data_IF_127435878516
#
_entry.id   IF_127435878516
#
_cell.length_a   1.000
_cell.length_b   1.000
_cell.length_c   1.000
_cell.angle_alpha   90.00
_cell.angle_beta   90.00
_cell.angle_gamma   90.00
#
_symmetry.space_group_name_H-M   'P 1'
#
loop_
_entity.id
_entity.type
_entity.pdbx_description
1 polymer ?
#
# COMPACT_ATOMS: atom_id res chain seq x y z
N UNK A 1 -11.27 6.64 -19.78
CA UNK A 1 -11.95 5.90 -18.98
C UNK A 1 -11.70 6.98 -17.85
N UNK A 2 -12.62 7.73 -17.31
CA UNK A 2 -12.01 8.17 -15.76
C UNK A 2 -12.17 7.59 -14.76
N UNK A 3 -11.31 7.91 -13.96
CA UNK A 3 -10.62 6.55 -13.01
C UNK A 3 -11.67 6.80 -11.91
N UNK A 4 -12.05 5.66 -10.79
CA UNK A 4 -13.10 6.16 -10.13
C UNK A 4 -12.52 6.57 -8.87
N UNK A 5 -12.06 8.05 -9.38
CA UNK A 5 -11.81 8.80 -8.00
C UNK A 5 -12.66 10.55 -7.92
N UNK A 6 -13.91 10.21 -8.80
CA UNK A 6 -14.40 11.40 -9.88
C UNK A 6 -14.88 12.49 -8.69
N UNK A 7 -15.04 11.92 -7.66
CA UNK A 7 -15.36 13.52 -6.62
C UNK A 7 -14.47 14.31 -5.93
N UNK A 8 -13.80 13.28 -5.32
CA UNK A 8 -12.67 13.87 -4.62
C UNK A 8 -11.05 13.44 -5.40
N UNK A 9 -11.14 13.78 -6.31
CA UNK A 9 -9.74 14.23 -7.30
C UNK A 9 -8.78 12.65 -6.68
N UNK A 10 -7.49 12.83 -7.64
CA UNK A 10 -6.39 12.20 -6.90
C UNK A 10 -5.56 13.13 -5.82
N UNK A 11 -5.61 12.64 -4.62
CA UNK A 11 -4.61 13.09 -3.48
C UNK A 11 -3.64 12.54 -3.70
N UNK A 12 -2.97 13.38 -2.42
CA UNK A 12 -1.49 13.00 -1.94
C UNK A 12 -1.04 11.93 -1.43
N UNK A 13 -2.43 11.61 -0.42
CA UNK A 13 -2.92 10.04 0.04
C UNK A 13 -2.84 8.79 -0.58
N UNK A 14 -3.43 9.32 -2.24
CA UNK A 14 -3.63 8.00 -3.06
C UNK A 14 -2.08 7.78 -3.81
N UNK A 15 -0.85 8.04 -3.21
CA UNK A 15 0.35 8.49 -3.66
C UNK A 15 0.94 6.95 -2.35
N UNK A 16 1.78 5.98 -2.88
CA UNK A 16 2.67 5.06 -2.18
C UNK A 16 4.29 5.99 -2.31
N UNK A 17 4.79 5.83 -1.38
CA UNK A 17 5.81 6.57 -1.18
C UNK A 17 6.44 5.43 -0.66
N UNK A 18 7.82 5.11 -1.48
CA UNK A 18 9.03 3.88 -0.67
C UNK A 18 10.19 4.88 -0.54
N UNK A 19 10.44 4.23 0.66
CA UNK A 19 12.08 5.25 0.51
C UNK A 19 13.24 3.84 1.11
N UNK A 20 14.53 4.16 0.81
CA UNK A 20 15.55 3.46 1.33
C UNK A 20 16.04 4.07 2.50
N UNK A 21 16.48 2.89 3.52
CA UNK A 21 16.80 3.06 4.79
C UNK A 21 18.30 2.56 5.32
N UNK A 22 19.16 3.11 5.79
CA UNK A 22 20.16 2.64 6.74
C UNK A 22 20.07 2.28 8.00
N UNK A 23 20.07 0.93 8.50
CA UNK A 23 19.83 0.57 9.82
C UNK A 23 20.81 1.45 10.42
N UNK A 24 20.72 1.95 12.12
CA UNK A 24 21.14 2.75 12.72
C UNK A 24 22.53 1.73 12.91
N UNK A 25 22.39 0.54 13.08
CA UNK A 25 23.24 -0.39 13.52
C UNK A 25 24.43 -0.90 12.62
N UNK A 26 24.21 -0.56 11.34
CA UNK A 26 24.77 -0.57 10.04
C UNK A 26 26.51 -0.35 10.44
N UNK A 27 27.26 -1.44 10.30
CA UNK A 27 28.66 -1.20 10.81
C UNK A 27 29.31 -0.92 9.17
N UNK A 28 28.07 -0.64 8.32
CA UNK A 28 29.05 -0.13 6.78
C UNK A 28 28.24 0.89 6.19
N UNK A 29 27.77 2.25 7.05
CA UNK A 29 26.72 2.90 7.26
C UNK A 29 27.20 3.87 5.84
N UNK A 30 28.80 4.28 5.36
CA UNK A 30 29.21 5.14 4.20
C UNK A 30 28.78 4.58 3.11
N UNK A 31 29.06 3.22 3.42
CA UNK A 31 29.16 2.08 1.60
C UNK A 31 27.51 2.15 1.39
N UNK A 32 26.96 1.32 2.50
CA UNK A 32 25.08 1.92 2.32
C UNK A 32 25.02 3.37 1.53
N UNK A 33 25.36 4.12 1.98
CA UNK A 33 24.98 5.63 1.57
C UNK A 33 25.43 5.60 0.27
N UNK A 34 26.67 5.39 0.04
CA UNK A 34 27.10 5.53 -1.36
C UNK A 34 26.38 4.86 -2.35
N UNK A 35 25.78 3.51 -1.69
CA UNK A 35 25.22 2.60 -2.62
C UNK A 35 23.53 3.44 -2.69
N UNK A 36 23.03 3.62 -1.96
CA UNK A 36 21.60 4.44 -2.25
C UNK A 36 21.60 5.56 -2.80
N UNK A 37 22.85 5.81 -2.65
CA UNK A 37 22.78 7.31 -3.28
C UNK A 37 23.09 7.30 -5.09
N UNK A 38 23.84 5.95 -5.52
CA UNK A 38 23.95 5.53 -6.39
C UNK A 38 22.20 4.99 -7.44
N UNK A 39 21.65 4.01 -6.11
CA UNK A 39 20.48 3.95 -6.71
C UNK A 39 19.43 4.78 -6.76
N UNK A 40 19.47 6.13 -5.93
CA UNK A 40 18.69 7.19 -6.24
C UNK A 40 18.62 8.06 -7.87
N UNK A 41 19.77 7.72 -8.39
CA UNK A 41 19.85 8.37 -9.81
C UNK A 41 19.91 7.64 -10.57
N UNK A 42 19.18 6.35 -10.77
CA UNK A 42 19.53 5.18 -11.44
C UNK A 42 17.46 4.98 -12.10
N UNK A 43 17.53 5.39 -13.35
CA UNK A 43 16.61 5.28 -14.31
C UNK A 43 15.96 4.10 -13.85
N UNK A 44 16.58 2.82 -13.71
CA UNK A 44 16.50 1.20 -13.85
C UNK A 44 16.09 0.49 -12.41
N UNK A 45 16.43 1.73 -11.68
CA UNK A 45 16.56 1.27 -10.27
C UNK A 45 14.80 0.68 -9.82
N UNK A 46 14.35 1.00 -9.79
CA UNK A 46 12.49 1.23 -10.04
C UNK A 46 12.12 0.22 -10.33
N UNK A 47 10.76 -0.76 -9.84
CA UNK A 47 10.08 -1.16 -10.80
C UNK A 47 9.51 -0.84 -11.60
N UNK A 48 8.84 -1.63 -12.17
CA UNK A 48 8.29 -1.17 -13.41
C UNK A 48 6.79 -0.29 -13.37
N UNK A 49 6.09 -0.47 -12.40
CA UNK A 49 4.81 -0.02 -12.21
C UNK A 49 5.00 1.35 -11.15
N UNK A 50 5.97 1.91 -10.90
CA UNK A 50 7.01 2.40 -10.39
C UNK A 50 7.51 3.84 -10.54
N UNK A 51 7.16 4.83 -10.03
CA UNK A 51 8.16 6.29 -10.73
C UNK A 51 9.36 6.49 -9.96
N UNK A 52 10.81 7.32 -10.48
CA UNK A 52 11.63 7.72 -10.05
C UNK A 52 11.45 8.68 -8.86
N UNK A 53 11.20 8.63 -7.41
CA UNK A 53 11.12 9.87 -6.82
C UNK A 53 11.75 11.28 -7.31
N UNK A 54 13.08 11.61 -7.93
CA UNK A 54 13.58 12.28 -8.36
C UNK A 54 12.93 12.76 -9.97
N UNK A 55 12.53 13.92 -10.22
CA UNK A 55 11.52 14.65 -10.97
C UNK A 55 13.17 14.60 -12.61
N UNK A 56 14.29 14.95 -12.43
CA UNK A 56 14.98 14.43 -13.04
C UNK A 56 15.59 13.29 -13.20
N UNK A 57 15.20 12.52 -13.01
CA UNK A 57 15.36 10.97 -13.28
C UNK A 57 14.41 10.47 -13.98
N UNK A 58 13.33 10.83 -13.75
CA UNK A 58 11.89 10.28 -14.12
C UNK A 58 11.59 11.07 -15.40
N UNK A 59 11.96 12.35 -15.76
CA UNK A 59 12.10 13.11 -17.05
C UNK A 59 13.35 12.42 -17.73
N UNK A 60 14.06 11.34 -17.40
CA UNK A 60 15.53 11.37 -17.96
C UNK A 60 15.17 10.68 -19.52
N UNK A 61 15.57 10.77 -20.49
CA UNK A 61 15.66 10.08 -21.70
C UNK A 61 16.29 8.18 -21.74
N UNK A 62 16.86 8.05 -20.38
CA UNK A 62 16.34 6.42 -19.87
C UNK A 62 15.36 6.34 -19.30
N UNK A 63 14.75 6.71 -18.36
CA UNK A 63 13.34 6.17 -18.47
C UNK A 63 12.28 6.50 -19.13
N UNK A 64 12.00 7.52 -19.97
CA UNK A 64 11.24 7.30 -21.12
C UNK A 64 11.27 6.51 -22.27
N UNK A 65 12.86 5.97 -22.62
CA UNK A 65 12.93 5.01 -23.60
C UNK A 65 12.27 3.50 -23.14
N UNK A 66 12.46 3.18 -21.56
CA UNK A 66 11.90 2.12 -21.39
C UNK A 66 10.49 2.19 -21.24
N UNK A 67 9.41 3.01 -21.32
CA UNK A 67 8.49 3.41 -20.64
C UNK A 67 7.60 4.15 -21.47
N UNK A 68 5.91 3.19 -21.58
CA UNK A 68 5.38 4.06 -22.02
C UNK A 68 4.22 5.16 -22.14
N UNK A 69 4.48 5.66 -23.98
CA UNK A 69 3.85 7.12 -23.39
C UNK A 69 2.69 7.65 -22.35
N UNK A 70 2.02 6.67 -22.11
CA UNK A 70 0.66 6.61 -21.41
C UNK A 70 1.00 6.54 -19.91
N UNK A 71 2.38 5.49 -19.46
CA UNK A 71 2.98 6.46 -18.41
C UNK A 71 3.50 7.33 -18.37
N UNK A 72 3.97 8.11 -19.27
CA UNK A 72 4.54 9.65 -18.90
C UNK A 72 3.67 9.94 -18.66
N UNK A 73 2.35 10.43 -19.53
CA UNK A 73 1.22 10.49 -19.08
C UNK A 73 0.22 11.11 -17.96
N UNK A 74 0.39 9.62 -17.34
CA UNK A 74 0.07 9.61 -16.14
C UNK A 74 1.21 10.71 -14.73
N UNK A 75 2.38 9.67 -15.25
CA UNK A 75 3.52 10.65 -14.05
C UNK A 75 3.23 12.33 -14.37
N UNK A 76 2.85 12.94 -15.41
CA UNK A 76 2.57 14.20 -15.95
C UNK A 76 1.60 14.88 -14.87
N UNK A 77 0.39 13.94 -15.29
CA UNK A 77 -0.86 14.08 -14.85
C UNK A 77 -0.78 14.38 -13.39
N UNK A 78 0.56 13.20 -12.26
CA UNK A 78 0.48 13.58 -11.00
C UNK A 78 1.40 14.60 -10.58
N UNK A 79 1.69 15.01 -11.25
CA UNK A 79 2.86 16.54 -10.71
C UNK A 79 2.45 17.30 -9.68
N UNK A 80 1.06 17.74 -9.68
CA UNK A 80 0.57 19.09 -9.23
C UNK A 80 -0.21 18.24 -7.49
N UNK A 81 -0.39 16.58 -7.54
CA UNK A 81 -0.57 15.87 -6.18
C UNK A 81 0.69 15.90 -5.63
N UNK A 82 1.89 15.79 -6.25
CA UNK A 82 3.31 15.52 -5.84
C UNK A 82 3.90 16.77 -5.43
N UNK A 83 3.55 17.88 -6.00
CA UNK A 83 3.76 19.07 -5.24
C UNK A 83 3.34 19.38 -3.56
N UNK A 84 2.26 18.47 -3.34
CA UNK A 84 1.30 18.94 -2.33
C UNK A 84 2.17 18.70 -1.34
N UNK A 85 2.70 18.75 0.03
CA UNK A 85 3.30 18.12 0.89
C UNK A 85 2.19 17.09 1.18
N UNK A 86 3.06 16.04 1.64
CA UNK A 86 2.18 14.53 2.04
C UNK A 86 2.11 15.13 3.15
N UNK A 87 1.20 15.39 4.14
CA UNK A 87 0.82 15.07 5.21
C UNK A 87 0.35 13.42 5.41
N UNK A 88 1.39 13.02 6.01
CA UNK A 88 1.56 11.22 6.51
C UNK A 88 0.64 11.26 8.04
N UNK A 89 -0.22 11.45 7.61
CA UNK A 89 -1.58 11.66 9.05
C UNK A 89 -2.18 9.89 8.82
N UNK A 90 -1.73 9.17 7.60
CA UNK A 90 -2.50 7.56 7.67
C UNK A 90 -1.09 6.50 8.10
N UNK A 91 -1.38 6.11 9.31
CA UNK A 91 -0.97 4.76 9.09
C UNK A 91 -1.29 3.82 8.20
N UNK A 92 -0.17 3.35 7.84
CA UNK A 92 -0.28 2.09 6.53
C UNK A 92 -1.13 0.98 7.45
N UNK A 93 -2.34 0.35 6.96
CA UNK A 93 -2.80 -0.49 8.16
C UNK A 93 -2.26 -1.73 8.02
N UNK A 94 -1.94 -1.80 6.54
CA UNK A 94 -1.09 -3.02 6.51
C UNK A 94 -0.02 -3.24 6.76
N UNK A 95 0.62 -2.36 7.44
CA UNK A 95 1.77 -2.34 8.22
C UNK A 95 1.44 -2.58 10.17
N UNK A 96 0.57 -2.61 10.27
CA UNK A 96 0.14 -2.99 11.34
C UNK A 96 -0.01 -4.49 11.41
N UNK A 97 0.60 -5.16 11.94
CA UNK A 97 0.38 -6.51 12.30
C UNK A 97 -0.71 -7.14 13.26
N UNK A 98 -1.48 -5.84 13.58
CA UNK A 98 -2.45 -6.20 14.28
C UNK A 98 -3.58 -6.22 12.92
N UNK A 99 -3.67 -5.80 11.87
CA UNK A 99 -5.04 -5.76 11.17
C UNK A 99 -4.76 -6.70 10.41
N UNK A 100 -5.82 -7.40 10.43
CA UNK A 100 -5.96 -8.16 9.23
C UNK A 100 -7.69 -8.14 8.32
N UNK A 101 -7.34 -8.12 7.05
CA UNK A 101 -8.36 -7.39 6.09
C UNK A 101 -9.12 -8.52 5.41
N UNK A 102 -9.07 -9.97 6.13
CA UNK A 102 -9.68 -11.12 5.97
C UNK A 102 -11.42 -11.04 5.52
N UNK A 103 -11.56 -10.52 6.73
CA UNK A 103 -13.22 -10.08 7.06
C UNK A 103 -13.54 -9.01 5.53
N UNK A 104 -13.23 -8.09 5.86
CA UNK A 104 -13.25 -7.01 4.45
C UNK A 104 -13.28 -7.46 3.19
N UNK A 105 -12.42 -8.27 3.16
CA UNK A 105 -12.12 -8.88 1.74
C UNK A 105 -12.86 -10.01 1.71
N UNK A 106 -13.56 -11.01 2.37
CA UNK A 106 -14.54 -11.87 2.60
C UNK A 106 -15.72 -11.14 2.25
N UNK A 107 -16.03 -9.93 2.55
CA UNK A 107 -17.41 -9.15 2.79
C UNK A 107 -17.86 -8.73 1.70
N UNK A 108 -16.44 -8.05 0.81
CA UNK A 108 -16.17 -7.90 -0.77
C UNK A 108 -16.54 -8.56 -1.47
N UNK A 109 -15.65 -10.11 -1.75
CA UNK A 109 -16.45 -11.30 -2.10
C UNK A 109 -17.33 -11.68 -2.35
N UNK A 110 -18.21 -11.57 -1.29
CA UNK A 110 -20.00 -12.19 -0.95
C UNK A 110 -20.47 -11.28 -1.98
N UNK A 111 -20.37 -9.64 -1.86
CA UNK A 111 -21.09 -9.27 -2.55
C UNK A 111 -20.97 -8.78 -4.46
N UNK A 112 -20.01 -8.80 -4.59
CA UNK A 112 -19.10 -9.58 -5.71
C UNK A 112 -20.08 -10.69 -6.47
N UNK A 113 -20.51 -11.67 -5.34
CA UNK A 113 -21.63 -12.55 -5.88
C UNK A 113 -22.67 -12.49 -5.56
N UNK A 114 -23.49 -11.11 -5.36
CA UNK A 114 -24.87 -10.74 -5.55
C UNK A 114 -25.25 -10.56 -3.73
N UNK A 115 -24.49 -10.66 -3.29
CA UNK A 115 -24.64 -10.55 -1.47
C UNK A 115 -25.27 -9.22 -1.22
N UNK A 116 -25.96 -8.87 -0.21
CA UNK A 116 -26.07 -7.96 -0.18
C UNK A 116 -24.60 -6.98 0.43
N UNK A 117 -24.22 -5.72 -0.09
CA UNK A 117 -22.90 -5.38 0.32
C UNK A 117 -23.14 -4.85 1.93
N UNK A 118 -24.12 -3.75 2.18
CA UNK A 118 -24.11 -3.14 3.04
C UNK A 118 -24.17 -4.10 4.56
N UNK A 119 -25.09 -5.22 4.71
CA UNK A 119 -24.78 -6.19 5.46
C UNK A 119 -23.90 -7.54 5.24
N UNK A 120 -23.21 -7.37 4.50
CA UNK A 120 -21.76 -8.07 4.41
C UNK A 120 -20.52 -7.21 5.22
N UNK A 121 -20.76 -5.58 5.01
CA UNK A 121 -19.85 -4.96 5.70
C UNK A 121 -19.91 -4.66 6.82
N UNK A 122 -21.10 -4.52 7.66
CA UNK A 122 -21.72 -4.76 8.61
C UNK A 122 -20.95 -5.94 9.65
N UNK A 123 -21.44 -7.26 8.94
CA UNK A 123 -21.00 -8.73 9.54
C UNK A 123 -19.23 -8.27 9.51
N UNK A 124 -18.27 -7.76 8.33
CA UNK A 124 -16.85 -7.39 8.82
C UNK A 124 -16.32 -6.58 9.67
N UNK A 125 -17.21 -5.80 9.85
CA UNK A 125 -16.87 -4.98 10.72
C UNK A 125 -17.50 -4.40 12.49
N UNK A 126 -18.23 -6.06 12.79
CA UNK A 126 -18.49 -6.71 14.00
C UNK A 126 -17.69 -7.64 14.19
N UNK A 127 -16.84 -8.47 13.32
CA UNK A 127 -15.71 -9.38 13.28
C UNK A 127 -14.89 -8.94 13.67
N UNK A 128 -13.87 -7.93 12.99
CA UNK A 128 -12.61 -6.75 13.22
C UNK A 128 -12.79 -6.32 14.45
N UNK A 129 -14.01 -5.50 15.22
CA UNK A 129 -14.44 -5.12 16.35
C UNK A 129 -14.05 -6.32 17.12
N UNK A 130 -14.92 -7.42 17.25
CA UNK A 130 -14.12 -8.34 18.43
C UNK A 130 -13.00 -8.77 18.19
N UNK A 131 -12.33 -9.06 17.14
CA UNK A 131 -10.98 -9.47 17.20
C UNK A 131 -10.41 -8.47 17.73
N UNK A 132 -9.82 -7.15 17.26
CA UNK A 132 -9.33 -6.37 18.04
C UNK A 132 -9.66 -6.34 19.20
N UNK A 133 -10.98 -6.16 19.72
CA UNK A 133 -10.75 -6.45 21.76
C UNK A 133 -10.02 -7.83 21.74
N UNK A 134 -10.08 -8.82 21.91
CA UNK A 134 -9.31 -9.89 21.83
C UNK A 134 -7.43 -9.27 21.63
N UNK A 135 -7.46 -9.44 20.67
CA UNK A 135 -6.00 -9.13 20.45
C UNK A 135 -5.50 -7.77 21.62
N UNK A 136 -6.00 -6.35 21.57
CA UNK A 136 -6.16 -5.54 23.13
C UNK A 136 -5.60 -6.19 24.23
N UNK A 137 -6.37 -7.35 24.47
CA UNK A 137 -6.22 -7.93 25.66
C UNK A 137 -5.40 -8.76 25.95
N UNK A 138 -3.95 -8.65 25.05
CA UNK A 138 -3.13 -9.46 24.54
C UNK A 138 -3.80 -11.44 24.36
N UNK A 139 -4.46 -11.33 23.89
CA UNK A 139 -4.71 -12.73 22.92
C UNK A 139 -4.31 -12.68 21.78
N UNK A 140 -3.50 -14.02 21.52
CA UNK A 140 -2.88 -14.36 20.33
C UNK A 140 -3.75 -14.21 19.10
N UNK A 141 -3.16 -13.91 17.92
CA UNK A 141 -4.01 -13.39 16.77
C UNK A 141 -4.92 -14.39 16.33
N UNK A 142 -4.32 -15.67 15.69
CA UNK A 142 -5.36 -16.60 15.27
C UNK A 142 -5.95 -17.39 16.49
N UNK A 143 -5.56 -17.36 17.65
CA UNK A 143 -6.54 -17.63 18.47
C UNK A 143 -8.31 -16.41 18.51
N UNK A 144 -7.53 -15.27 18.70
CA UNK A 144 -8.74 -14.29 18.41
C UNK A 144 -9.43 -14.51 16.95
N UNK A 145 -8.71 -14.61 15.91
CA UNK A 145 -9.66 -14.67 14.71
C UNK A 145 -10.35 -16.14 14.93
N UNK A 146 -9.70 -16.93 15.21
CA UNK A 146 -10.53 -18.65 15.29
C UNK A 146 -12.01 -17.98 16.28
N UNK A 147 -11.35 -17.35 17.51
CA UNK A 147 -12.73 -17.34 18.55
C UNK A 147 -14.11 -16.24 17.80
N UNK A 148 -13.74 -15.42 17.28
CA UNK A 148 -14.39 -14.37 17.17
C UNK A 148 -15.29 -15.04 15.38
N UNK A 149 -14.67 -15.73 14.74
CA UNK A 149 -14.30 -16.41 13.39
C UNK A 149 -14.12 -17.99 13.39
N UNK A 150 -15.03 -19.13 13.43
CA UNK A 150 -14.35 -20.25 13.78
C UNK A 150 -14.44 -21.02 12.34
N UNK A 151 -14.62 -20.27 11.51
CA UNK A 151 -14.69 -20.41 9.34
C UNK A 151 -13.35 -19.75 9.35
N UNK A 152 -12.70 -18.67 9.81
CA UNK A 152 -11.50 -18.01 9.80
C UNK A 152 -10.45 -19.28 9.12
N UNK A 153 -9.93 -18.33 7.92
CA UNK A 153 -9.02 -19.18 6.96
C UNK A 153 -7.66 -18.55 6.99
N UNK A 154 -7.46 -16.92 7.74
CA UNK A 154 -6.69 -16.17 7.10
C UNK A 154 -6.91 -15.89 5.55
N UNK A 155 -5.94 -14.60 5.24
CA UNK A 155 -5.41 -14.40 4.41
C UNK A 155 -4.45 -15.30 3.74
N UNK A 156 -5.18 -16.57 3.34
CA UNK A 156 -4.30 -17.59 2.26
C UNK A 156 -3.62 -16.94 1.23
N UNK A 157 -3.09 -17.69 0.29
CA UNK A 157 -2.15 -16.96 -0.42
C UNK A 157 -2.19 -15.81 -1.48
N UNK A 158 -2.70 -14.50 -0.93
CA UNK A 158 -2.52 -13.37 -1.85
C UNK A 158 -1.22 -12.51 -1.80
N UNK A 159 -0.81 -13.15 -0.85
CA UNK A 159 1.03 -13.01 -0.66
C UNK A 159 1.87 -13.31 -1.92
N UNK A 160 1.57 -13.63 -3.32
CA UNK A 160 2.14 -13.69 -3.84
C UNK A 160 2.70 -12.68 -5.26
N UNK A 161 3.01 -11.33 -4.66
CA UNK A 161 3.68 -10.44 -5.16
C UNK A 161 4.32 -9.55 -4.43
#
# INVERSE_FOLDING_TARGET
MVPPLADHGTQARNVRVAGMYISAQSQNSQACWTWLTYLSNEATAVAMDSFPARRSVAQSQTFTARTSPETIELYEAYLPVLDNPMTFQSQDLFSDHHFDPYWLYQAIDNAIQGRDLEAELQTAQDLTHLYLQCVRNNGEYDVCAKTVDPSYQGIGPLAGW
#
